data_IF_283840977282
#
_entry.id   IF_283840977282
#
_cell.length_a   1.000
_cell.length_b   1.000
_cell.length_c   1.000
_cell.angle_alpha   90.00
_cell.angle_beta   90.00
_cell.angle_gamma   90.00
#
_symmetry.space_group_name_H-M   'P 1'
#
loop_
_entity.id
_entity.type
_entity.pdbx_description
1 polymer ?
#
# COMPACT_ATOMS: atom_id res chain seq x y z
N UNK A 1 -14.64 15.71 11.25
CA UNK A 1 -13.98 14.44 11.07
C UNK A 1 -13.50 14.42 12.76
N UNK A 2 -13.69 12.93 12.82
CA UNK A 2 -13.24 12.15 14.00
C UNK A 2 -12.39 11.33 13.96
N UNK A 3 -11.10 11.53 14.97
CA UNK A 3 -10.00 9.88 14.83
C UNK A 3 -10.22 9.24 15.49
N UNK A 4 -10.16 8.35 15.20
CA UNK A 4 -10.24 6.72 16.00
C UNK A 4 -9.13 6.28 15.64
N UNK A 5 -8.92 5.44 16.60
CA UNK A 5 -7.20 4.67 16.82
C UNK A 5 -7.92 3.45 17.74
N UNK A 6 -6.76 2.49 17.25
CA UNK A 6 -7.43 0.93 17.78
C UNK A 6 -6.06 0.70 18.42
N UNK A 7 -5.67 0.96 19.75
CA UNK A 7 -4.69 0.72 20.50
C UNK A 7 -4.49 -0.70 21.71
N UNK A 8 -3.11 -0.86 21.86
CA UNK A 8 -3.50 -1.95 22.82
C UNK A 8 -3.16 -1.15 24.32
N UNK A 9 -4.52 -1.39 24.85
CA UNK A 9 -4.55 -0.39 26.35
C UNK A 9 -4.31 -1.68 27.36
N UNK A 10 -3.31 -1.82 28.38
CA UNK A 10 -2.88 -2.56 29.24
C UNK A 10 -3.44 -3.98 28.69
N UNK A 11 -2.58 -4.60 27.41
CA UNK A 11 -2.50 -5.65 26.76
C UNK A 11 -3.75 -5.89 26.24
N UNK A 12 -4.95 -5.17 26.05
CA UNK A 12 -6.07 -5.45 25.22
C UNK A 12 -6.35 -4.66 24.32
N UNK A 13 -6.79 -5.21 22.82
CA UNK A 13 -7.29 -3.94 22.00
C UNK A 13 -8.41 -3.60 22.72
N UNK A 14 -8.22 -2.46 22.36
CA UNK A 14 -9.39 -1.07 22.76
C UNK A 14 -9.72 -0.20 21.43
N UNK A 15 -11.05 0.13 21.50
CA UNK A 15 -10.58 1.81 20.43
C UNK A 15 -10.91 2.65 20.86
N UNK A 16 -10.06 3.55 20.76
CA UNK A 16 -10.27 5.08 21.57
C UNK A 16 -10.20 5.92 20.45
N UNK A 17 -10.81 7.09 21.02
CA UNK A 17 -10.70 8.27 20.38
C UNK A 17 -9.88 9.59 20.51
N UNK A 18 -9.34 10.34 19.36
CA UNK A 18 -7.97 10.84 20.06
C UNK A 18 -9.08 12.49 20.38
N UNK A 19 -7.76 12.92 21.67
CA UNK A 19 -8.52 14.27 22.75
C UNK A 19 -7.06 14.97 22.51
N UNK A 20 -6.29 15.98 21.36
CA UNK A 20 -5.56 16.48 21.49
C UNK A 20 -3.61 15.66 21.34
N UNK A 21 -3.31 15.75 22.31
CA UNK A 21 -2.18 14.90 22.99
C UNK A 21 -2.47 13.06 23.01
N UNK A 22 -3.71 13.23 23.91
CA UNK A 22 -4.17 12.06 24.49
C UNK A 22 -5.35 11.04 23.55
N UNK A 23 -5.01 9.86 24.06
CA UNK A 23 -5.93 8.69 23.51
C UNK A 23 -7.23 8.44 24.25
N UNK A 24 -8.37 8.65 24.49
CA UNK A 24 -9.38 8.24 25.39
C UNK A 24 -9.95 7.36 25.13
N UNK A 25 -10.37 6.03 25.98
CA UNK A 25 -11.06 4.82 26.00
C UNK A 25 -12.49 5.42 26.00
N UNK A 26 -13.50 4.50 25.45
CA UNK A 26 -15.02 4.87 25.79
C UNK A 26 -15.82 4.77 27.24
N UNK A 27 -14.17 4.12 28.27
CA UNK A 27 -14.60 4.14 29.53
C UNK A 27 -14.12 5.08 30.46
N UNK A 28 -13.32 6.01 29.56
CA UNK A 28 -12.37 7.32 30.33
C UNK A 28 -10.91 7.35 30.37
N UNK A 29 -10.99 5.83 30.50
CA UNK A 29 -9.41 5.61 30.33
C UNK A 29 -8.54 6.35 29.17
N UNK A 30 -7.25 6.74 29.84
CA UNK A 30 -6.29 7.80 28.56
C UNK A 30 -4.75 7.04 28.80
N UNK A 31 -4.07 7.39 27.56
CA UNK A 31 -2.94 7.25 27.46
C UNK A 31 -2.13 8.08 26.12
N UNK A 32 -0.95 8.21 26.18
CA UNK A 32 -0.59 9.48 25.58
C UNK A 32 -0.28 8.79 23.80
N UNK A 33 -0.51 9.71 22.99
CA UNK A 33 -0.38 9.38 21.90
C UNK A 33 1.20 8.43 21.71
N UNK A 34 2.05 9.21 21.96
CA UNK A 34 3.37 8.43 21.95
C UNK A 34 3.87 7.68 22.81
N UNK A 35 2.71 6.71 23.67
CA UNK A 35 2.91 6.42 24.84
C UNK A 35 2.09 4.93 24.05
N UNK A 36 1.41 5.04 22.97
CA UNK A 36 0.03 4.37 22.77
C UNK A 36 0.90 3.04 21.81
N UNK A 37 0.78 1.80 21.96
CA UNK A 37 1.20 0.78 21.12
C UNK A 37 -0.22 0.71 19.67
N UNK A 38 -0.05 1.33 18.65
CA UNK A 38 -1.08 1.22 17.89
C UNK A 38 -1.18 0.19 17.34
N UNK A 39 -2.21 -0.54 17.00
CA UNK A 39 -2.76 -1.71 16.19
C UNK A 39 -3.09 -1.09 14.76
N UNK A 40 -4.07 -1.68 14.05
CA UNK A 40 -4.08 -1.67 12.28
C UNK A 40 -6.04 -1.20 13.12
N UNK A 41 -6.01 0.05 12.48
CA UNK A 41 -7.44 0.52 12.86
C UNK A 41 -8.97 0.19 12.68
N UNK A 42 -8.81 -1.30 11.92
CA UNK A 42 -9.72 -2.25 11.52
C UNK A 42 -9.42 -3.30 11.75
N UNK A 43 -10.31 -3.98 11.68
CA UNK A 43 -9.79 -5.31 11.53
C UNK A 43 -10.75 -6.22 10.61
N UNK A 44 -9.95 -6.30 9.16
CA UNK A 44 -10.67 -6.54 8.12
C UNK A 44 -10.84 -7.93 7.37
N UNK A 45 -11.68 -8.30 6.62
CA UNK A 45 -12.23 -9.64 6.57
C UNK A 45 -11.61 -10.03 4.98
N UNK A 46 -11.10 -8.80 4.40
CA UNK A 46 -10.46 -9.06 3.07
C UNK A 46 -9.53 -7.46 2.63
N UNK A 47 -8.24 -7.32 2.19
CA UNK A 47 -8.32 -6.53 2.04
C UNK A 47 -7.72 -6.47 0.44
N UNK A 48 -8.21 -5.56 -0.70
CA UNK A 48 -8.33 -5.36 -2.11
C UNK A 48 -7.68 -3.92 -2.16
N UNK A 49 -6.72 -3.98 -3.42
CA UNK A 49 -5.85 -3.31 -3.55
C UNK A 49 -5.92 -2.89 -5.31
N UNK A 50 -6.12 -2.22 -5.67
CA UNK A 50 -6.14 -1.37 -7.00
C UNK A 50 -4.41 -1.41 -7.67
N UNK A 51 -4.38 -1.87 -8.93
CA UNK A 51 -2.78 -1.74 -9.73
C UNK A 51 -2.74 -0.38 -10.37
N UNK A 52 -1.75 0.24 -10.27
CA UNK A 52 -1.62 1.32 -11.38
C UNK A 52 -2.95 2.57 -11.13
N UNK A 53 -2.99 3.29 -10.09
CA UNK A 53 -3.92 4.34 -10.60
C UNK A 53 -3.70 6.10 -10.16
N UNK A 54 -1.78 6.00 -10.34
CA UNK A 54 -1.70 7.46 -9.97
C UNK A 54 -1.12 7.72 -11.71
N UNK A 55 -1.44 9.06 -11.96
CA UNK A 55 -1.15 9.31 -13.36
C UNK A 55 0.51 9.47 -13.40
N UNK A 56 1.21 10.02 -12.34
CA UNK A 56 2.71 9.84 -12.01
C UNK A 56 3.49 8.36 -12.28
N UNK A 57 2.56 7.57 -11.71
CA UNK A 57 2.97 6.12 -12.08
C UNK A 57 3.32 5.66 -13.37
N UNK A 58 1.99 6.01 -13.79
CA UNK A 58 1.57 5.52 -15.23
C UNK A 58 2.86 6.02 -15.92
N UNK A 59 2.99 7.09 -15.74
CA UNK A 59 4.10 7.81 -16.81
C UNK A 59 5.69 7.84 -16.34
N UNK A 60 5.62 7.14 -15.11
CA UNK A 60 7.37 6.70 -14.45
C UNK A 60 7.80 5.48 -15.69
N UNK A 61 6.70 4.43 -15.30
CA UNK A 61 6.30 3.22 -16.18
C UNK A 61 6.41 3.10 -17.78
N UNK A 62 6.25 4.35 -18.19
CA UNK A 62 5.91 5.13 -19.71
C UNK A 62 4.38 3.82 -20.13
N UNK A 63 3.74 3.76 -19.24
CA UNK A 63 2.60 2.18 -19.44
C UNK A 63 1.58 3.34 -19.90
N UNK A 64 0.17 2.58 -20.21
CA UNK A 64 -1.26 2.78 -20.40
C UNK A 64 -1.85 2.16 -19.66
N UNK A 65 -2.69 2.77 -18.47
CA UNK A 65 -4.04 1.83 -17.72
C UNK A 65 -4.89 1.01 -18.96
N UNK A 66 -5.82 0.72 -18.36
CA UNK A 66 -6.61 -0.66 -19.03
C UNK A 66 -8.11 0.02 -18.71
N UNK A 67 -9.29 -0.13 -19.76
CA UNK A 67 -10.19 1.01 -19.57
C UNK A 67 -11.10 0.96 -18.13
N UNK A 68 -10.85 -0.29 -17.53
CA UNK A 68 -11.10 -0.12 -15.88
C UNK A 68 -10.02 -0.49 -15.24
N UNK A 69 -10.19 -0.29 -13.93
CA UNK A 69 -9.10 -0.93 -12.76
C UNK A 69 -8.69 -2.46 -12.99
N UNK A 70 -7.77 -3.19 -12.69
CA UNK A 70 -7.57 -4.34 -11.94
C UNK A 70 -6.92 -4.26 -10.71
N UNK A 71 -7.13 -5.24 -10.38
CA UNK A 71 -6.98 -5.42 -8.88
C UNK A 71 -6.29 -6.78 -7.89
N UNK A 72 -6.19 -6.50 -7.04
CA UNK A 72 -4.92 -8.13 -6.28
C UNK A 72 -5.80 -7.80 -5.04
N UNK A 73 -4.93 -8.89 -4.01
CA UNK A 73 -5.84 -9.04 -2.75
C UNK A 73 -4.15 -9.17 -1.91
N UNK A 74 -4.14 -8.62 -0.68
CA UNK A 74 -3.15 -8.42 0.23
C UNK A 74 -3.94 -9.85 1.75
N UNK A 75 -2.97 -10.90 1.74
CA UNK A 75 -3.88 -11.20 2.66
C UNK A 75 -3.88 -10.76 4.35
N UNK A 76 -4.76 -11.07 5.17
CA UNK A 76 -4.90 -10.05 6.35
C UNK A 76 -3.53 -10.37 7.74
N UNK A 77 -2.66 -11.36 6.79
CA UNK A 77 -1.71 -11.43 7.74
C UNK A 77 -0.28 -10.51 7.43
N UNK A 78 -1.03 -10.21 6.10
CA UNK A 78 0.51 -8.80 5.85
C UNK A 78 0.10 -7.63 7.04
N UNK A 79 -1.40 -7.70 7.52
CA UNK A 79 -2.07 -6.48 7.98
C UNK A 79 -0.82 -6.33 9.31
N UNK A 80 -0.23 -4.62 9.58
CA UNK A 80 0.43 -4.28 10.71
C UNK A 80 -0.23 -3.12 11.05
N UNK A 81 -0.19 -1.89 11.92
CA UNK A 81 0.14 -1.07 12.50
C UNK A 81 0.90 0.13 12.44
N UNK A 82 0.47 1.20 13.17
CA UNK A 82 1.75 2.27 13.30
C UNK A 82 3.11 1.76 14.42
N UNK A 83 4.08 2.10 13.94
CA UNK A 83 5.11 1.91 14.66
C UNK A 83 5.69 0.34 14.83
N UNK A 84 5.18 -0.36 13.88
CA UNK A 84 5.43 -1.60 13.61
C UNK A 84 6.45 -1.74 12.80
N UNK A 85 7.02 -2.94 12.88
CA UNK A 85 8.38 -3.30 12.18
C UNK A 85 8.14 -4.37 10.68
N UNK A 86 8.71 -3.41 9.32
CA UNK A 86 8.22 -4.22 8.50
C UNK A 86 9.55 -5.21 8.07
N UNK A 87 9.32 -6.56 7.51
CA UNK A 87 10.66 -7.56 7.82
C UNK A 87 10.39 -7.83 6.12
N UNK A 88 12.44 -6.99 5.75
CA UNK A 88 12.48 -7.59 4.72
C UNK A 88 13.70 -8.96 5.21
N UNK A 89 12.83 -9.68 4.66
CA UNK A 89 13.10 -11.07 4.97
C UNK A 89 14.90 -11.65 4.37
N UNK A 90 15.35 -12.63 4.88
CA UNK A 90 17.33 -12.54 4.26
C UNK A 90 17.25 -13.12 3.36
N UNK A 91 18.07 -12.81 2.71
CA UNK A 91 17.77 -13.25 0.55
C UNK A 91 16.99 -12.51 -0.40
N UNK A 92 16.20 -11.57 0.75
CA UNK A 92 15.17 -10.29 0.02
C UNK A 92 16.45 -9.11 -0.45
N UNK A 93 16.03 -8.38 -1.39
CA UNK A 93 16.30 -7.42 -1.87
C UNK A 93 16.03 -6.14 -2.28
N UNK A 94 14.51 -6.54 -2.58
CA UNK A 94 14.12 -5.66 -3.47
C UNK A 94 12.47 -5.36 -2.72
N UNK A 95 12.76 -4.73 -1.39
CA UNK A 95 11.55 -4.36 -0.90
C UNK A 95 11.28 -3.18 -0.87
N UNK A 96 10.06 -2.52 -1.74
CA UNK A 96 9.71 -1.43 -1.99
C UNK A 96 8.35 -0.54 -0.88
N UNK A 97 8.66 0.67 -0.50
CA UNK A 97 7.26 1.01 -0.12
C UNK A 97 6.36 1.23 -1.65
N UNK A 98 5.00 1.72 -0.96
CA UNK A 98 4.33 2.58 -1.77
C UNK A 98 3.11 3.04 -0.78
N UNK A 99 3.45 4.41 -0.98
CA UNK A 99 2.17 5.18 0.49
C UNK A 99 1.25 5.52 -0.41
N UNK A 100 -0.06 5.45 0.06
CA UNK A 100 -1.69 5.07 -0.06
C UNK A 100 -2.47 5.59 0.62
N UNK A 101 -3.60 5.69 0.01
CA UNK A 101 -4.69 5.69 1.39
C UNK A 101 -5.58 4.58 1.29
N UNK A 102 -5.89 4.26 2.52
CA UNK A 102 -6.77 3.14 2.68
C UNK A 102 -8.40 3.86 2.85
N UNK A 103 -9.31 2.91 1.96
CA UNK A 103 -10.58 3.17 2.30
C UNK A 103 -11.23 2.52 3.07
N UNK A 104 -11.69 2.47 3.92
CA UNK A 104 -12.51 1.50 4.96
C UNK A 104 -13.58 1.59 5.13
N UNK A 105 -14.70 0.17 4.44
CA UNK A 105 -16.15 0.25 4.58
C UNK A 105 -16.48 0.04 5.71
N UNK A 106 -17.34 0.65 5.75
CA UNK A 106 -18.50 0.89 6.90
C UNK A 106 -19.64 -0.01 7.36
N UNK A 107 -20.04 -0.38 5.89
CA UNK A 107 -21.41 -0.83 5.71
C UNK A 107 -21.46 -2.37 5.06
N UNK A 108 -22.24 -3.44 5.00
CA UNK A 108 -22.42 -4.22 3.45
C UNK A 108 -22.69 -3.42 2.61
N UNK A 109 -21.68 -3.64 1.36
CA UNK A 109 -21.79 -2.51 -0.29
C UNK A 109 -21.76 -3.72 -1.21
N UNK A 110 -22.89 -3.49 -1.96
CA UNK A 110 -23.29 -4.75 -2.91
C UNK A 110 -23.81 -3.92 -4.03
N UNK A 111 -23.42 -3.81 -5.20
CA UNK A 111 -23.98 -3.26 -6.62
C UNK A 111 -24.48 -1.85 -6.30
N UNK A 112 -23.52 -1.11 -5.60
CA UNK A 112 -24.15 0.67 -5.81
C UNK A 112 -23.59 1.08 -6.91
N UNK A 113 -24.04 2.71 -6.94
CA UNK A 113 -23.48 3.54 -7.65
C UNK A 113 -22.73 3.95 -6.86
N UNK A 114 -21.55 4.71 -8.07
CA UNK A 114 -20.42 5.55 -7.58
C UNK A 114 -20.94 6.91 -6.35
N UNK A 115 -22.31 7.28 -7.01
CA UNK A 115 -22.73 8.22 -5.94
C UNK A 115 -23.25 7.66 -4.85
N UNK A 116 -23.46 7.13 -4.36
CA UNK A 116 -23.42 6.15 -3.14
C UNK A 116 -22.95 5.61 -2.61
N UNK A 117 -21.38 5.70 -3.16
CA UNK A 117 -20.31 5.29 -2.20
C UNK A 117 -20.09 5.73 -1.23
N UNK A 118 -20.28 7.05 -0.83
CA UNK A 118 -19.75 7.30 0.21
C UNK A 118 -20.48 7.36 1.41
N UNK A 119 -21.95 6.72 1.35
CA UNK A 119 -22.76 6.43 2.30
C UNK A 119 -22.40 4.67 2.93
N UNK A 120 -21.66 4.16 2.45
CA UNK A 120 -20.90 3.11 3.02
C UNK A 120 -19.59 2.86 2.93
N UNK A 121 -18.56 3.73 2.69
CA UNK A 121 -17.05 4.25 3.74
C UNK A 121 -17.24 4.76 4.56
N UNK A 122 -16.78 4.12 5.88
CA UNK A 122 -16.76 4.04 7.35
C UNK A 122 -15.68 5.69 7.68
N UNK A 123 -15.16 5.74 6.41
CA UNK A 123 -14.07 6.42 6.58
C UNK A 123 -12.57 5.85 6.00
N UNK A 124 -11.13 6.42 6.28
CA UNK A 124 -10.37 6.58 5.10
C UNK A 124 -8.92 6.37 6.44
N UNK A 125 -7.72 5.75 6.32
CA UNK A 125 -6.78 5.66 6.97
C UNK A 125 -5.22 5.96 5.83
N UNK A 126 -4.07 6.17 6.50
CA UNK A 126 -2.64 5.79 6.08
C UNK A 126 -2.86 4.86 5.57
N UNK A 127 -2.41 4.08 4.72
CA UNK A 127 -1.43 2.59 4.08
C UNK A 127 -0.54 3.07 3.59
N UNK A 128 0.74 2.33 3.82
CA UNK A 128 2.10 1.50 3.22
C UNK A 128 2.19 0.25 2.47
N UNK A 129 1.51 0.31 0.94
CA UNK A 129 1.47 -0.96 0.07
C UNK A 129 3.04 -1.77 0.02
N UNK A 130 3.61 -2.03 1.15
CA UNK A 130 5.04 -2.79 0.44
C UNK A 130 4.91 -3.62 -0.41
N UNK A 131 6.11 -4.39 -0.95
CA UNK A 131 5.80 -4.74 -2.01
C UNK A 131 7.76 -5.53 -2.00
N UNK A 132 7.58 -6.99 -1.80
CA UNK A 132 8.71 -7.83 -2.47
C UNK A 132 8.89 -8.66 -3.59
N UNK A 133 10.00 -7.01 -4.50
CA UNK A 133 10.13 -7.14 -6.24
C UNK A 133 10.83 -8.75 -6.50
N UNK A 134 11.68 -8.66 -5.54
CA UNK A 134 12.44 -10.23 -5.82
C UNK A 134 11.57 -11.56 -6.41
N UNK A 135 10.57 -11.67 -6.31
CA UNK A 135 9.24 -12.33 -6.75
C UNK A 135 8.52 -11.74 -8.12
N UNK A 136 8.51 -10.96 -8.35
CA UNK A 136 8.02 -10.48 -9.66
C UNK A 136 7.63 -11.19 -10.83
N UNK A 137 8.89 -11.85 -11.04
CA UNK A 137 9.12 -12.66 -12.07
C UNK A 137 7.92 -13.94 -12.24
N UNK A 138 7.57 -14.43 -11.54
CA UNK A 138 6.20 -15.45 -11.00
C UNK A 138 5.43 -14.90 -10.58
N UNK A 139 4.69 -13.62 -10.13
CA UNK A 139 3.34 -13.59 -9.50
C UNK A 139 3.06 -11.97 -10.00
N UNK A 140 3.74 -12.00 -11.53
CA UNK A 140 3.51 -10.75 -11.91
C UNK A 140 1.76 -10.11 -12.24
N UNK A 141 1.25 -11.24 -12.06
CA UNK A 141 -0.37 -10.75 -12.20
C UNK A 141 -1.32 -10.97 -11.62
N UNK A 142 -1.21 -11.76 -9.96
CA UNK A 142 -1.89 -12.14 -8.78
C UNK A 142 -1.32 -11.01 -7.77
N UNK A 143 0.10 -10.78 -8.04
CA UNK A 143 0.93 -10.35 -6.84
C UNK A 143 1.29 -10.60 -5.46
N UNK A 144 0.46 -11.92 -5.50
CA UNK A 144 0.21 -12.35 -4.33
C UNK A 144 1.59 -12.96 -3.26
N UNK A 145 2.68 -13.65 -3.71
CA UNK A 145 3.97 -13.29 -2.95
C UNK A 145 4.85 -11.56 -2.74
N UNK A 146 4.54 -11.12 -4.15
CA UNK A 146 5.32 -9.56 -3.96
C UNK A 146 4.57 -9.00 -2.92
N UNK A 147 3.37 -8.69 -2.65
CA UNK A 147 2.65 -8.07 -2.01
C UNK A 147 2.11 -8.53 -0.65
N UNK A 148 1.95 -9.98 -0.57
CA UNK A 148 0.94 -10.69 0.56
C UNK A 148 2.04 -11.15 1.89
N UNK A 149 3.25 -10.73 1.68
CA UNK A 149 4.21 -11.07 2.85
C UNK A 149 3.75 -10.23 4.24
N UNK A 150 3.94 -11.26 5.36
CA UNK A 150 3.65 -10.75 7.14
C UNK A 150 4.41 -9.19 6.87
N UNK A 151 3.45 -8.68 7.75
CA UNK A 151 3.95 -7.07 7.76
C UNK A 151 4.08 -6.05 6.66
N UNK A 152 3.95 -6.23 5.62
CA UNK A 152 3.73 -5.83 4.12
C UNK A 152 2.47 -4.61 4.56
N UNK A 153 1.44 -4.38 5.02
CA UNK A 153 0.63 -3.91 4.54
C UNK A 153 0.29 -3.36 5.94
N UNK A 154 0.68 -1.78 6.20
CA UNK A 154 0.58 -1.36 7.15
C UNK A 154 -0.05 -0.24 7.32
N UNK A 155 -1.24 -0.26 8.40
CA UNK A 155 -2.45 0.96 7.79
C UNK A 155 -2.61 1.33 9.66
N UNK A 156 -3.30 2.71 9.37
CA UNK A 156 -2.87 3.38 10.36
C UNK A 156 -2.50 4.57 10.42
N UNK A 157 -2.24 6.03 11.47
CA UNK A 157 -2.75 5.11 13.13
C UNK A 157 -4.26 5.03 12.99
N UNK A 158 -5.04 6.26 12.43
CA UNK A 158 -6.19 6.33 12.70
C UNK A 158 -7.43 5.83 11.54
N UNK A 159 -8.15 5.69 11.65
CA UNK A 159 -9.50 5.67 10.92
C UNK A 159 -10.03 7.43 11.30
N UNK A 160 -10.08 8.33 10.10
CA UNK A 160 -10.55 9.37 10.05
C UNK A 160 -11.81 9.10 9.70
N UNK A 161 -13.42 9.29 10.00
CA UNK A 161 -14.26 9.93 9.25
C UNK A 161 -14.48 11.18 8.86
N UNK A 162 -15.72 11.89 8.33
CA UNK A 162 -15.68 12.88 7.49
C UNK A 162 -14.45 13.74 6.56
N UNK A 163 -13.74 12.80 6.30
CA UNK A 163 -12.47 13.28 5.67
C UNK A 163 -12.82 13.39 4.14
N UNK A 164 -12.91 14.60 2.96
CA UNK A 164 -13.10 14.63 2.04
C UNK A 164 -11.68 14.30 1.33
N UNK A 165 -11.56 13.30 0.61
CA UNK A 165 -10.25 12.40 0.18
C UNK A 165 -9.75 13.47 -1.16
N UNK A 166 -10.49 14.46 -1.71
CA UNK A 166 -10.46 15.38 -3.10
C UNK A 166 -9.62 16.46 -3.32
N UNK A 167 -8.27 16.34 -3.64
CA UNK A 167 -7.03 17.29 -3.36
C UNK A 167 -6.50 17.30 -2.61
N UNK A 168 -6.02 16.02 -2.17
CA UNK A 168 -5.15 15.95 -1.26
C UNK A 168 -3.67 15.65 -1.16
N UNK A 169 -3.03 16.43 -0.99
CA UNK A 169 -1.13 15.61 -0.85
C UNK A 169 -1.38 14.50 0.00
N UNK A 170 0.06 13.48 -1.11
CA UNK A 170 0.42 12.38 -0.17
C UNK A 170 1.76 12.28 0.15
N UNK A 171 2.63 12.07 0.88
CA UNK A 171 3.98 11.82 0.82
C UNK A 171 4.45 10.50 1.58
N UNK A 172 5.72 10.26 0.60
CA UNK A 172 6.67 8.85 1.67
C UNK A 172 8.04 9.44 1.47
N UNK A 173 8.35 9.61 3.24
CA UNK A 173 9.39 9.96 3.54
C UNK A 173 10.40 8.86 4.09
N UNK A 174 11.42 8.83 3.60
CA UNK A 174 12.38 7.72 4.01
C UNK A 174 13.61 8.25 4.69
N UNK A 175 13.92 7.92 5.93
CA UNK A 175 14.71 8.72 6.91
C UNK A 175 14.83 10.13 6.64
N UNK A 176 13.25 10.52 7.01
CA UNK A 176 12.97 12.07 7.26
C UNK A 176 12.92 13.12 5.84
N UNK A 177 13.61 11.75 4.73
CA UNK A 177 13.79 12.74 3.11
C UNK A 177 12.63 12.57 2.17
N UNK A 178 12.00 13.55 1.61
CA UNK A 178 10.26 13.27 0.94
C UNK A 178 11.53 12.57 -0.26
N UNK A 179 10.42 11.04 -0.54
CA UNK A 179 10.79 10.42 -2.07
C UNK A 179 9.56 10.51 -2.93
N UNK A 180 8.47 10.03 -2.43
CA UNK A 180 7.19 10.45 -3.39
C UNK A 180 6.53 11.62 -2.47
N UNK A 181 5.92 12.17 -3.28
CA UNK A 181 5.23 13.54 -3.30
C UNK A 181 4.21 13.60 -4.86
N UNK A 182 2.62 13.20 -4.15
CA UNK A 182 1.24 13.54 -4.85
C UNK A 182 0.63 14.01 -4.34
N UNK A 183 -0.71 13.64 -5.27
CA UNK A 183 -1.84 14.54 -4.75
C UNK A 183 -3.09 13.42 -4.94
N UNK A 184 -3.71 13.13 -4.63
CA UNK A 184 -4.79 12.18 -5.11
C UNK A 184 -5.64 13.07 -6.32
N UNK A 185 -5.36 13.99 -6.38
CA UNK A 185 -6.17 14.52 -7.71
C UNK A 185 -5.33 13.98 -9.04
N UNK A 186 -4.23 12.87 -8.60
CA UNK A 186 -3.82 12.04 -9.71
C UNK A 186 -4.26 10.59 -9.98
N UNK A 187 -5.25 10.42 -9.45
CA UNK A 187 -6.09 8.75 -9.36
C UNK A 187 -6.80 9.40 -10.67
N UNK A 188 -6.47 8.22 -11.63
CA UNK A 188 -7.33 8.25 -12.62
C UNK A 188 -8.82 7.95 -12.28
N UNK A 189 -8.79 6.85 -11.36
CA UNK A 189 -10.15 6.10 -10.38
C UNK A 189 -10.39 6.49 -9.19
N UNK A 190 -11.53 7.77 -8.93
CA UNK A 190 -11.39 7.89 -8.00
C UNK A 190 -11.30 7.22 -6.72
N UNK A 191 -11.34 7.79 -5.15
CA UNK A 191 -11.45 6.44 -4.75
C UNK A 191 -13.26 5.67 -4.47
N UNK A 192 -14.35 6.71 -4.55
CA UNK A 192 -16.14 6.06 -4.81
C UNK A 192 -15.72 5.39 -6.10
N UNK A 193 -15.35 5.99 -7.08
CA UNK A 193 -15.50 4.44 -7.86
C UNK A 193 -14.56 3.39 -7.56
N UNK A 194 -13.77 3.52 -7.33
CA UNK A 194 -13.30 1.86 -6.42
C UNK A 194 -14.19 0.69 -6.00
N UNK A 195 -14.60 1.59 -5.37
CA UNK A 195 -15.97 1.13 -4.05
C UNK A 195 -17.16 0.56 -4.71
N UNK A 196 -17.74 1.56 -5.55
CA UNK A 196 -18.64 1.14 -6.53
C UNK A 196 -18.00 -0.37 -7.96
N UNK A 197 -16.88 0.09 -8.30
CA UNK A 197 -16.41 -1.20 -9.63
C UNK A 197 -16.31 -2.39 -8.36
N UNK A 198 -15.87 -2.57 -7.44
CA UNK A 198 -15.29 -3.85 -6.91
C UNK A 198 -17.07 -4.21 -6.12
N UNK A 199 -17.51 -2.93 -5.97
CA UNK A 199 -19.32 -3.54 -5.55
C UNK A 199 -20.26 -4.33 -6.39
N UNK A 200 -19.98 -4.22 -7.86
CA UNK A 200 -20.70 -4.44 -8.70
C UNK A 200 -20.51 -6.18 -8.55
N UNK A 201 -19.59 -6.69 -8.27
CA UNK A 201 -19.80 -8.34 -7.71
C UNK A 201 -19.38 -9.15 -7.08
N UNK A 202 -18.41 -7.92 -6.46
CA UNK A 202 -17.94 -8.57 -4.91
C UNK A 202 -18.64 -7.51 -3.63
N UNK A 203 -19.09 -8.91 -2.54
CA UNK A 203 -19.82 -7.69 -1.35
C UNK A 203 -19.02 -7.64 -0.69
N UNK A 204 -18.69 -5.98 -0.17
CA UNK A 204 -17.66 -5.19 0.17
C UNK A 204 -18.38 -5.53 2.20
N UNK A 205 -17.72 -5.64 2.84
CA UNK A 205 -18.43 -5.86 4.24
C UNK A 205 -17.60 -4.87 4.96
N UNK A 206 -18.19 -4.52 6.30
CA UNK A 206 -17.78 -3.78 7.66
C UNK A 206 -16.33 -3.87 7.88
N UNK A 207 -15.42 -3.47 7.86
CA UNK A 207 -13.74 -3.14 8.58
C UNK A 207 -12.88 -3.83 6.96
N UNK A 208 -13.76 -3.92 5.77
CA UNK A 208 -13.04 -4.11 4.40
C UNK A 208 -12.10 -3.26 4.45
N UNK A 209 -10.76 -3.20 3.63
CA UNK A 209 -10.05 -2.12 2.93
C UNK A 209 -9.88 -2.45 1.36
N UNK A 210 -10.10 -1.14 0.83
CA UNK A 210 -9.47 -1.16 -0.64
C UNK A 210 -8.63 0.07 -0.19
N UNK A 211 -6.99 -0.23 -0.84
CA UNK A 211 -6.10 0.57 -1.07
C UNK A 211 -5.99 0.99 -2.55
N UNK A 212 -5.88 2.26 -2.47
CA UNK A 212 -6.18 3.24 -3.92
C UNK A 212 -5.13 3.64 -4.64
N UNK A 213 -3.98 3.14 -4.52
CA UNK A 213 -2.85 2.89 -4.98
C UNK A 213 -1.80 3.98 -4.71
N UNK A 214 -0.69 3.72 -5.50
CA UNK A 214 0.44 4.78 -4.92
C UNK A 214 1.32 5.88 -5.95
N UNK A 215 1.59 7.23 -5.75
CA UNK A 215 1.96 7.87 -6.88
C UNK A 215 3.46 7.40 -7.31
N UNK A 216 3.93 8.17 -8.28
CA UNK A 216 5.51 7.34 -8.84
C UNK A 216 6.82 7.61 -7.70
N UNK A 217 7.95 7.05 -8.29
CA UNK A 217 9.27 7.21 -6.79
C UNK A 217 9.11 6.05 -5.48
N UNK A 218 7.83 4.93 -6.05
CA UNK A 218 8.23 3.95 -5.06
C UNK A 218 9.54 3.30 -5.41
N UNK A 219 10.57 2.84 -4.22
CA UNK A 219 11.52 2.43 -4.36
C UNK A 219 12.00 1.42 -3.24
N UNK A 220 13.16 0.36 -3.56
CA UNK A 220 13.81 -0.37 -2.33
C UNK A 220 14.06 0.29 -1.48
N UNK A 221 13.56 -0.37 -0.17
CA UNK A 221 14.43 0.63 1.47
C UNK A 221 15.61 -0.75 2.29
N UNK A 222 15.99 -0.42 2.97
CA UNK A 222 16.65 -1.53 3.52
C UNK A 222 16.51 -1.44 4.88
N UNK A 223 16.79 -2.57 5.52
CA UNK A 223 16.88 -2.80 7.21
C UNK A 223 17.42 -1.74 7.84
N UNK A 224 17.13 -0.93 8.69
CA UNK A 224 17.62 0.52 9.50
C UNK A 224 16.72 2.05 8.91
N UNK A 225 16.38 1.69 8.18
CA UNK A 225 15.22 2.80 7.07
C UNK A 225 14.05 3.01 7.94
N UNK A 226 13.64 4.23 7.80
CA UNK A 226 12.83 4.39 8.52
C UNK A 226 11.52 5.26 7.53
N UNK A 227 10.26 4.62 7.61
CA UNK A 227 9.23 4.72 6.36
C UNK A 227 8.02 5.60 7.16
N UNK A 228 8.14 6.80 6.78
CA UNK A 228 6.90 7.96 7.23
C UNK A 228 5.64 8.21 5.63
N UNK A 229 4.58 7.62 5.84
CA UNK A 229 3.50 8.23 4.61
C UNK A 229 2.71 8.93 5.47
N UNK A 230 2.54 10.35 4.76
CA UNK A 230 1.92 11.24 5.26
C UNK A 230 0.83 11.45 4.31
N UNK A 231 -0.17 12.05 4.79
CA UNK A 231 -1.53 12.33 4.23
C UNK A 231 -2.39 13.67 4.52
N UNK A 232 -2.45 14.50 3.87
CA UNK A 232 -3.00 15.94 4.26
C UNK A 232 -4.60 15.35 5.28
N UNK A 233 -4.71 15.43 6.56
CA UNK A 233 -5.84 15.59 7.15
C UNK A 233 -5.31 14.24 7.81
N UNK A 234 -5.08 13.10 7.46
CA UNK A 234 -5.30 12.01 7.97
C UNK A 234 -4.08 11.50 9.09
N UNK A 235 -3.10 12.30 8.69
CA UNK A 235 -2.00 12.13 9.60
C UNK A 235 -0.82 11.47 9.24
N UNK A 236 0.12 10.61 9.77
CA UNK A 236 1.49 10.10 9.60
C UNK A 236 0.89 8.26 10.10
N UNK A 237 1.65 7.63 9.04
CA UNK A 237 1.93 6.18 9.60
C UNK A 237 3.54 6.13 9.29
N UNK A 238 4.25 6.32 10.43
CA UNK A 238 5.40 5.54 10.17
C UNK A 238 6.03 3.93 10.69
N UNK A 239 6.70 3.62 10.00
CA UNK A 239 7.25 2.20 10.09
C UNK A 239 8.69 1.73 10.04
N UNK A 240 9.33 1.12 10.82
CA UNK A 240 10.96 0.56 10.34
C UNK A 240 11.35 -0.43 9.91
N UNK A 241 11.90 -0.92 8.99
CA UNK A 241 12.37 -1.92 8.27
C UNK A 241 13.54 -2.61 9.37
N UNK A 242 13.23 -4.04 8.80
CA UNK A 242 13.89 -4.63 9.72
C UNK A 242 14.26 -6.07 9.36
N UNK A 243 15.33 -6.73 9.24
CA UNK A 243 15.85 -7.94 8.82
C UNK A 243 15.36 -8.70 9.81
N UNK A 244 14.13 -9.46 8.72
CA UNK A 244 13.76 -11.01 9.61
C UNK A 244 14.66 -11.82 10.01
N UNK A 245 13.64 -12.67 11.59
CA UNK A 245 15.24 -13.75 11.85
C UNK A 245 15.34 -14.97 10.93
N UNK A 246 14.45 -15.17 10.26
CA UNK A 246 14.38 -16.31 9.40
C UNK A 246 13.99 -15.85 7.81
N UNK A 247 15.45 -16.53 7.42
CA UNK A 247 15.78 -16.35 5.59
C UNK A 247 14.94 -17.21 5.46
N UNK A 248 14.72 -16.44 3.84
CA UNK A 248 14.15 -17.32 2.82
C UNK A 248 14.50 -19.03 2.34
N UNK A 249 14.04 -19.74 2.58
CA UNK A 249 14.43 -21.10 2.07
C UNK A 249 14.49 -21.59 1.20
N UNK A 250 15.81 -22.05 0.90
CA UNK A 250 16.74 -22.66 -0.87
C UNK A 250 16.39 -23.45 -1.29
N UNK A 251 15.79 -24.19 -0.74
CA UNK A 251 15.24 -26.13 -1.37
C UNK A 251 14.16 -26.37 -1.31
N UNK A 252 13.07 -24.72 -1.70
CA UNK A 252 11.48 -25.23 -2.16
C UNK A 252 11.05 -23.54 -2.65
N UNK A 253 10.62 -23.79 -4.10
CA UNK A 253 9.84 -22.65 -4.31
C UNK A 253 10.64 -21.67 -5.06
N UNK A 254 9.88 -20.85 -6.05
CA UNK A 254 10.73 -19.68 -6.85
C UNK A 254 11.53 -18.88 -5.76
N UNK A 255 13.06 -18.88 -6.37
CA UNK A 255 13.92 -18.28 -4.84
C UNK A 255 13.47 -16.72 -5.44
N UNK A 256 14.45 -16.02 -4.63
CA UNK A 256 14.37 -14.60 -4.28
C UNK A 256 15.21 -14.35 -5.63
N UNK A 257 14.71 -13.08 -7.01
CA UNK A 257 15.74 -13.45 -8.12
C UNK A 257 16.03 -11.78 -8.10
N UNK A 258 16.81 -11.63 -8.82
CA UNK A 258 18.02 -10.16 -9.30
C UNK A 258 17.53 -10.30 -10.94
N UNK A 259 16.53 -10.57 -11.47
CA UNK A 259 16.29 -10.33 -12.52
C UNK A 259 16.26 -8.93 -13.15
N UNK A 260 16.29 -8.46 -14.78
CA UNK A 260 16.12 -7.58 -15.38
C UNK A 260 14.67 -7.04 -15.16
N UNK A 261 13.47 -7.87 -15.17
CA UNK A 261 12.16 -7.42 -14.89
C UNK A 261 11.93 -6.92 -13.33
N UNK A 262 12.80 -7.55 -12.48
CA UNK A 262 12.78 -7.36 -10.83
C UNK A 262 13.40 -6.33 -10.76
N UNK A 263 14.37 -5.55 -10.90
CA UNK A 263 15.32 -4.48 -11.01
C UNK A 263 14.63 -3.40 -11.52
N UNK A 264 13.69 -3.52 -12.77
CA UNK A 264 13.38 -2.54 -13.72
C UNK A 264 12.17 -2.13 -13.18
N UNK A 265 11.28 -2.94 -12.41
CA UNK A 265 9.73 -2.74 -11.96
C UNK A 265 10.44 -1.79 -10.31
N UNK A 266 11.47 -2.42 -9.96
CA UNK A 266 11.83 -2.08 -8.23
C UNK A 266 12.37 -0.41 -8.06
N UNK A 267 13.67 -0.37 -8.96
CA UNK A 267 13.89 0.72 -8.97
C UNK A 267 13.45 1.85 -10.26
N UNK A 268 11.87 1.69 -10.95
CA UNK A 268 11.08 2.55 -11.79
C UNK A 268 11.76 3.21 -12.80
N UNK A 269 11.66 4.28 -12.54
CA UNK A 269 12.25 5.74 -13.19
C UNK A 269 13.85 5.59 -13.24
N UNK A 270 14.38 5.34 -11.91
CA UNK A 270 15.73 5.27 -11.81
C UNK A 270 16.84 4.29 -12.44
N UNK A 271 15.79 3.22 -12.83
CA UNK A 271 16.75 1.94 -13.63
C UNK A 271 17.40 2.61 -15.06
N UNK A 272 18.53 2.77 -14.91
CA UNK A 272 19.27 2.78 -15.87
C UNK A 272 18.51 2.69 -17.41
N UNK A 273 18.14 1.68 -17.63
CA UNK A 273 17.70 1.47 -19.15
C UNK A 273 16.26 1.56 -19.45
N UNK A 274 15.90 2.87 -18.28
CA UNK A 274 13.74 3.22 -18.44
C UNK A 274 14.25 4.33 -19.46
N UNK A 275 13.17 4.00 -20.53
CA UNK A 275 12.75 4.73 -21.68
C UNK A 275 13.58 4.19 -23.05
N UNK A 276 14.75 2.92 -22.75
CA UNK A 276 15.34 2.81 -23.71
C UNK A 276 14.54 0.95 -23.95
N UNK A 277 14.25 0.61 -22.75
CA UNK A 277 13.16 -0.50 -22.68
C UNK A 277 12.55 -0.78 -21.69
N UNK A 278 11.34 -0.83 -21.91
CA UNK A 278 9.95 -1.27 -20.80
C UNK A 278 10.60 -2.40 -20.28
N UNK A 279 9.55 -2.87 -19.14
CA UNK A 279 9.36 -3.88 -18.15
C UNK A 279 8.51 -4.19 -19.08
N UNK A 280 9.45 -6.11 -19.12
CA UNK A 280 9.23 -6.82 -19.87
C UNK A 280 7.25 -7.42 -18.64
N UNK A 281 6.31 -6.98 -18.73
CA UNK A 281 5.21 -7.32 -17.84
C UNK A 281 4.01 -7.81 -18.44
N UNK A 282 2.50 -7.71 -18.07
CA UNK A 282 1.62 -8.02 -19.19
C UNK A 282 1.61 -7.03 -20.13
N UNK A 283 1.65 -5.77 -19.41
CA UNK A 283 1.74 -4.74 -21.01
C UNK A 283 2.53 -4.60 -21.65
N UNK A 284 3.50 -5.76 -21.57
CA UNK A 284 4.82 -5.50 -22.65
C UNK A 284 4.74 -5.31 -24.19
N UNK A 285 3.30 -6.11 -24.59
CA UNK A 285 2.53 -6.20 -25.99
C UNK A 285 2.35 -5.21 -26.02
N UNK A 286 1.89 -4.15 -25.88
CA UNK A 286 1.94 -2.74 -26.18
C UNK A 286 3.16 -1.73 -26.15
N UNK A 287 4.60 -2.41 -26.28
CA UNK A 287 5.39 -1.78 -26.41
C UNK A 287 6.67 -2.33 -27.36
N UNK A 288 7.57 -1.92 -27.89
CA UNK A 288 9.01 -2.13 -28.93
C UNK A 288 9.53 -1.86 -28.77
N UNK A 289 10.23 -2.46 -28.00
CA UNK A 289 12.06 -2.20 -27.22
C UNK A 289 13.05 -1.44 -28.59
N UNK A 290 13.44 -0.54 -27.76
CA UNK A 290 14.46 -0.03 -29.07
C UNK A 290 15.88 -0.10 -29.04
N UNK A 291 16.00 -1.12 -28.19
CA UNK A 291 17.31 -1.91 -28.30
C UNK A 291 16.99 -3.37 -29.19
N UNK A 292 18.11 -3.58 -29.97
CA UNK A 292 17.72 -5.15 -30.73
C UNK A 292 18.35 -6.41 -28.71
N UNK A 293 17.44 -7.40 -28.91
CA UNK A 293 17.54 -8.54 -28.33
C UNK A 293 18.89 -8.95 -28.29
N UNK A 294 19.99 -8.74 -27.41
CA UNK A 294 21.18 -10.06 -27.23
C UNK A 294 20.84 -11.30 -26.44
N UNK A 295 20.23 -11.39 -26.98
CA UNK A 295 19.67 -13.09 -26.88
C UNK A 295 20.77 -13.88 -27.50
N UNK A 296 21.96 -13.33 -28.18
CA UNK A 296 23.11 -14.35 -28.31
C UNK A 296 24.44 -13.74 -27.42
N UNK A 297 24.23 -14.23 -26.05
CA UNK A 297 25.68 -14.84 -25.42
C UNK A 297 25.44 -16.00 -24.07
N UNK A 298 26.08 -16.85 -24.90
CA UNK A 298 25.72 -18.20 -24.08
C UNK A 298 26.16 -18.46 -22.63
#
# INVERSE_FOLDING_TARGET
MSEYRRILLEGYPTVVQRHGDELVAGDGRRIGIEDAIHLSPVKPRKIICVHLNYKSRVDEFMTKLPATPTYFHKPITALCGHGADIVRPKRCKWLNYEGEIAIVIGRYCRNISQAEAGDYIAGYSVSNDYGLHDFRDTDAGSMLRVKGSDTLCPVGPALVTDWDFRNKRIRTLVNGTVKQDGNTNEMEWDMHYLVADIARNITLEPSDLLLSGTPANSRPVEPGDVVTVEVEGLGSLTNTIVEGPTAIRDDVGHQPMTTEEVVSTAMGGDWEFRGIRAPRGPGSAHYKSRLEDDSESN
#
